data_IF_468481372901
#
_entry.id   IF_468481372901
#
_cell.length_a   1.000
_cell.length_b   1.000
_cell.length_c   1.000
_cell.angle_alpha   90.00
_cell.angle_beta   90.00
_cell.angle_gamma   90.00
#
_symmetry.space_group_name_H-M   'P 1'
#
loop_
_entity.id
_entity.type
_entity.pdbx_description
1 polymer ?
#
# COMPACT_ATOMS: atom_id res chain seq x y z
N UNK A 1 69.34 34.65 9.32
CA UNK A 1 69.19 33.91 8.20
C UNK A 1 67.77 33.71 7.71
N UNK A 2 67.42 33.50 6.65
CA UNK A 2 65.73 34.36 6.42
C UNK A 2 65.41 33.09 5.41
N UNK A 3 64.11 32.56 5.75
CA UNK A 3 63.51 32.16 5.01
C UNK A 3 61.69 31.88 5.11
N UNK A 4 61.21 32.94 4.42
CA UNK A 4 59.68 33.01 4.66
C UNK A 4 59.17 31.18 4.20
N UNK A 5 57.86 31.75 4.65
CA UNK A 5 56.95 30.32 4.06
C UNK A 5 55.87 30.81 4.33
N UNK A 6 55.34 30.77 2.79
CA UNK A 6 53.90 31.45 2.27
C UNK A 6 52.33 30.48 2.51
N UNK A 7 52.12 31.37 3.33
CA UNK A 7 50.21 30.72 3.72
C UNK A 7 49.52 31.73 3.04
N UNK A 8 48.89 31.14 1.50
CA UNK A 8 48.39 31.50 0.75
C UNK A 8 46.55 31.19 1.44
N UNK A 9 46.12 32.10 2.09
CA UNK A 9 44.59 32.87 2.05
C UNK A 9 43.68 32.52 0.99
N UNK A 10 43.08 31.45 0.71
CA UNK A 10 41.93 31.51 -0.19
C UNK A 10 40.47 31.70 0.45
N UNK A 11 40.08 32.60 -0.19
CA UNK A 11 38.61 33.05 0.63
C UNK A 11 37.91 32.74 -0.36
N UNK A 12 37.63 31.67 -0.17
CA UNK A 12 35.75 31.22 -0.89
C UNK A 12 34.57 31.94 -0.13
N UNK A 13 34.24 32.90 -1.16
CA UNK A 13 33.15 33.16 -1.18
C UNK A 13 31.89 32.07 -1.82
N UNK A 14 31.27 31.57 -0.67
CA UNK A 14 30.19 30.74 -1.17
C UNK A 14 28.77 31.50 -0.74
N UNK A 15 28.50 31.83 -1.67
CA UNK A 15 26.85 32.51 -1.44
C UNK A 15 25.98 31.11 -1.84
N UNK A 16 24.86 31.36 -0.80
CA UNK A 16 24.24 30.42 -0.24
C UNK A 16 23.19 30.36 -2.22
N UNK A 17 23.22 29.95 -3.15
CA UNK A 17 22.50 29.56 -4.10
C UNK A 17 20.62 29.11 -3.51
N UNK A 18 19.91 30.65 -3.78
CA UNK A 18 18.83 29.88 -2.94
C UNK A 18 17.99 29.17 -4.28
N UNK A 19 17.76 28.03 -4.29
CA UNK A 19 16.91 27.10 -4.59
C UNK A 19 15.77 27.67 -4.69
N UNK A 20 14.81 28.04 -5.72
CA UNK A 20 13.13 28.52 -5.78
C UNK A 20 12.52 27.30 -4.98
N UNK A 21 11.57 27.41 -4.50
CA UNK A 21 10.85 25.91 -4.43
C UNK A 21 10.16 25.52 -5.14
N UNK A 22 10.42 23.93 -6.34
CA UNK A 22 9.65 23.65 -6.86
C UNK A 22 8.32 23.87 -6.16
N UNK A 23 7.58 24.48 -7.07
CA UNK A 23 6.32 25.08 -7.59
C UNK A 23 5.52 23.46 -6.70
N UNK A 24 4.74 23.16 -6.11
CA UNK A 24 4.08 22.47 -5.29
C UNK A 24 2.58 22.22 -6.25
N UNK A 25 2.68 21.59 -7.54
CA UNK A 25 1.65 21.52 -8.18
C UNK A 25 0.63 20.62 -6.91
N UNK A 26 -0.57 21.38 -6.48
CA UNK A 26 -0.95 20.69 -5.60
C UNK A 26 -1.88 19.82 -6.85
N UNK A 27 -1.71 18.73 -6.81
CA UNK A 27 -1.74 17.39 -7.22
C UNK A 27 -3.26 17.13 -6.73
N UNK A 28 -4.45 16.86 -7.69
CA UNK A 28 -5.73 16.93 -7.47
C UNK A 28 -6.35 15.04 -7.47
N UNK A 29 -6.55 15.13 -5.83
CA UNK A 29 -6.86 13.87 -5.45
C UNK A 29 -7.45 13.06 -6.04
N UNK A 30 -7.37 12.13 -7.18
CA UNK A 30 -8.92 11.18 -7.63
C UNK A 30 -10.04 10.92 -6.18
N UNK A 31 -11.65 10.70 -6.70
CA UNK A 31 -12.32 10.46 -5.41
C UNK A 31 -12.08 9.47 -4.75
N UNK A 32 -11.10 8.49 -5.22
CA UNK A 32 -10.71 7.01 -4.22
C UNK A 32 -9.86 7.49 -3.41
N UNK A 33 -8.73 8.23 -3.65
CA UNK A 33 -7.32 9.36 -2.54
C UNK A 33 -7.89 9.91 -2.08
N UNK A 34 -9.59 10.43 -2.39
CA UNK A 34 -10.01 11.43 -1.05
C UNK A 34 -10.27 10.88 -0.06
N UNK A 35 -10.72 8.96 0.07
CA UNK A 35 -10.54 8.77 1.45
C UNK A 35 -9.61 8.30 2.19
N UNK A 36 -8.55 9.21 1.90
CA UNK A 36 -7.06 8.57 2.62
C UNK A 36 -6.32 7.31 2.46
N UNK A 37 -7.58 6.53 2.87
CA UNK A 37 -7.67 4.65 2.78
C UNK A 37 -8.72 4.05 1.70
N UNK A 38 -8.49 2.96 1.17
CA UNK A 38 -9.35 2.16 0.83
C UNK A 38 -8.99 1.04 0.80
N UNK A 39 -10.08 0.56 1.47
CA UNK A 39 -10.49 -1.32 1.93
C UNK A 39 -11.50 -1.59 1.58
N UNK A 40 -10.87 -2.78 1.24
CA UNK A 40 -11.89 -3.67 0.07
C UNK A 40 -11.68 -5.26 0.30
N UNK A 41 -12.75 -5.77 0.40
CA UNK A 41 -12.83 -7.67 0.37
C UNK A 41 -12.94 -8.48 -1.39
N UNK A 42 -12.47 -9.11 -1.62
CA UNK A 42 -12.27 -9.88 -2.60
C UNK A 42 -13.99 -11.05 -2.56
N UNK A 43 -14.59 -10.66 -3.86
CA UNK A 43 -15.17 -12.00 -4.14
C UNK A 43 -15.34 -13.09 -3.46
N UNK A 44 -14.06 -13.97 -2.71
CA UNK A 44 -13.97 -15.06 -2.50
C UNK A 44 -13.66 -14.86 -0.96
N UNK A 45 -14.49 -13.84 -0.02
CA UNK A 45 -13.98 -13.09 1.12
C UNK A 45 -12.82 -13.77 2.27
N UNK A 46 -11.97 -14.37 1.50
CA UNK A 46 -11.12 -14.80 1.75
C UNK A 46 -9.47 -13.67 2.08
N UNK A 47 -9.74 -12.88 1.44
CA UNK A 47 -8.45 -12.11 1.14
C UNK A 47 -9.01 -10.47 1.16
N UNK A 48 -8.46 -9.40 2.41
CA UNK A 48 -9.11 -8.51 2.23
C UNK A 48 -7.75 -7.37 2.44
N UNK A 49 -7.81 -6.15 1.58
CA UNK A 49 -6.73 -5.13 1.43
C UNK A 49 -7.37 -3.76 1.60
N UNK A 50 -6.18 -2.98 2.28
CA UNK A 50 -6.34 -1.53 2.54
C UNK A 50 -5.32 -0.93 1.56
N UNK A 51 -5.26 0.30 0.88
CA UNK A 51 -4.59 1.02 -0.08
C UNK A 51 -4.66 1.96 0.68
N UNK A 52 -3.27 2.76 1.47
CA UNK A 52 -2.83 4.13 2.07
C UNK A 52 -2.14 4.63 1.21
N UNK A 53 -1.95 5.59 1.02
CA UNK A 53 -1.12 7.20 0.43
C UNK A 53 1.11 5.89 0.86
N UNK A 54 1.06 5.50 2.05
CA UNK A 54 2.34 5.02 2.18
C UNK A 54 2.33 3.54 1.66
N UNK A 55 1.25 3.26 0.96
CA UNK A 55 1.47 1.45 0.71
C UNK A 55 0.30 0.59 0.75
N UNK A 56 0.90 -1.01 0.56
CA UNK A 56 -0.63 -1.60 0.50
C UNK A 56 -0.48 -2.75 1.69
N UNK A 57 -1.62 -3.04 2.22
CA UNK A 57 -1.56 -4.44 3.22
C UNK A 57 -2.70 -4.91 2.85
N UNK A 58 -2.69 -6.54 3.00
CA UNK A 58 -3.29 -7.85 2.84
C UNK A 58 -3.36 -8.42 3.54
N UNK A 59 -4.68 -9.04 4.33
CA UNK A 59 -4.74 -10.18 4.69
C UNK A 59 -5.05 -11.44 4.39
N UNK A 60 -4.89 -12.82 4.37
CA UNK A 60 -5.78 -13.67 4.21
C UNK A 60 -5.85 -14.44 4.66
N UNK A 61 -7.21 -14.98 5.10
CA UNK A 61 -7.56 -16.32 6.34
C UNK A 61 -7.30 -17.42 6.47
N UNK A 62 -7.49 -18.23 4.54
CA UNK A 62 -6.95 -19.61 4.63
C UNK A 62 -6.32 -19.63 3.42
N UNK A 63 -4.99 -20.76 3.35
CA UNK A 63 -3.91 -20.81 2.83
C UNK A 63 -4.02 -22.35 2.69
N UNK A 64 -3.20 -22.75 1.84
CA UNK A 64 -2.47 -24.19 1.79
C UNK A 64 -1.04 -24.01 1.95
N UNK A 65 -0.68 -23.44 1.68
CA UNK A 65 0.87 -22.83 2.19
C UNK A 65 1.19 -22.68 3.60
N UNK A 66 2.22 -22.53 3.82
CA UNK A 66 2.96 -21.73 4.90
C UNK A 66 4.11 -20.55 4.55
N UNK A 67 3.50 -19.65 4.60
CA UNK A 67 4.27 -18.42 4.97
C UNK A 67 5.69 -18.05 5.79
N UNK A 68 6.85 -17.55 5.84
CA UNK A 68 7.61 -17.40 6.32
C UNK A 68 6.85 -15.75 7.26
N UNK A 69 6.34 -15.90 8.27
CA UNK A 69 6.26 -15.37 9.08
C UNK A 69 6.89 -15.12 10.42
N UNK A 70 7.48 -13.98 11.32
CA UNK A 70 7.98 -14.15 12.49
C UNK A 70 7.35 -15.09 13.29
N UNK A 71 7.80 -15.85 14.28
CA UNK A 71 7.29 -16.82 15.34
C UNK A 71 6.36 -16.08 15.44
N UNK A 72 5.17 -17.44 15.19
CA UNK A 72 3.82 -17.52 15.62
C UNK A 72 3.13 -16.88 17.29
N UNK A 73 3.78 -17.12 17.97
CA UNK A 73 3.65 -16.77 19.41
C UNK A 73 3.35 -15.14 19.19
N UNK A 74 4.26 -14.56 18.11
CA UNK A 74 4.21 -12.53 18.19
C UNK A 74 3.15 -11.94 17.16
N UNK A 75 2.44 -13.10 16.02
CA UNK A 75 2.13 -12.89 14.83
C UNK A 75 0.69 -13.45 15.07
N UNK A 76 -0.68 -12.60 15.72
CA UNK A 76 -2.03 -12.80 15.63
C UNK A 76 -2.37 -12.72 14.10
N UNK A 77 -1.77 -12.00 13.28
CA UNK A 77 -2.69 -11.33 12.06
C UNK A 77 -1.56 -11.37 10.84
N UNK A 78 -0.71 -12.36 10.32
CA UNK A 78 -0.12 -12.50 8.98
C UNK A 78 -0.54 -11.73 8.35
N UNK A 79 0.22 -10.20 7.54
CA UNK A 79 -0.25 -9.98 6.61
C UNK A 79 0.53 -9.49 5.60
N UNK A 80 0.03 -9.44 3.83
CA UNK A 80 1.72 -8.75 2.94
C UNK A 80 1.40 -7.40 3.01
N UNK A 81 3.04 -6.65 2.89
CA UNK A 81 2.85 -5.28 3.04
C UNK A 81 3.80 -4.98 1.85
N UNK A 82 3.12 -3.93 1.10
CA UNK A 82 4.11 -3.28 0.05
C UNK A 82 4.14 -1.64 0.67
N UNK A 83 5.56 -1.43 1.30
CA UNK A 83 5.08 0.10 1.61
C UNK A 83 6.63 1.17 1.48
N UNK A 84 7.64 0.80 1.69
CA UNK A 84 8.90 1.36 1.07
C UNK A 84 9.55 0.40 -0.11
N UNK A 85 10.53 -0.68 0.67
CA UNK A 85 11.39 -1.20 0.09
C UNK A 85 10.28 -2.48 -0.42
N UNK A 86 10.58 -3.92 0.07
CA UNK A 86 10.01 -4.82 -0.71
C UNK A 86 8.93 -5.50 -0.16
N UNK A 87 8.17 -5.51 -1.23
CA UNK A 87 6.77 -6.49 -0.50
C UNK A 87 7.48 -7.83 0.44
N UNK A 88 6.81 -7.80 1.78
CA UNK A 88 6.88 -8.56 2.82
C UNK A 88 5.83 -9.29 3.33
N UNK A 89 6.11 -10.58 3.94
CA UNK A 89 5.48 -10.95 5.22
C UNK A 89 5.53 -10.47 6.55
N UNK A 90 4.52 -9.70 7.19
CA UNK A 90 4.89 -9.00 8.07
C UNK A 90 3.66 -9.52 8.99
N UNK A 91 3.31 -8.86 10.12
CA UNK A 91 2.34 -9.18 11.53
C UNK A 91 1.72 -7.46 11.53
N UNK A 92 0.51 -7.77 10.66
CA UNK A 92 -0.23 -6.33 11.29
C UNK A 92 -0.95 -6.58 12.84
N UNK A 93 -1.35 -5.28 12.98
CA UNK A 93 -1.96 -5.07 14.58
C UNK A 93 -3.90 -5.09 14.09
N UNK A 94 -4.24 -4.65 12.70
CA UNK A 94 -5.02 -4.53 12.13
C UNK A 94 -5.39 -5.36 11.41
N UNK A 95 -7.03 -5.73 11.72
CA UNK A 95 -7.37 -6.68 10.79
C UNK A 95 -7.80 -5.89 9.26
N UNK A 96 -7.41 -6.22 7.89
CA UNK A 96 -7.65 -5.86 6.70
C UNK A 96 -9.27 -6.61 6.55
N UNK A 97 -9.66 -6.83 7.31
CA UNK A 97 -11.25 -7.53 6.97
C UNK A 97 -12.30 -6.41 7.23
N UNK A 98 -11.50 -5.78 8.66
CA UNK A 98 -12.39 -4.65 9.26
C UNK A 98 -12.25 -3.59 8.43
N UNK A 99 -11.33 -3.25 8.15
CA UNK A 99 -11.16 -2.00 6.98
C UNK A 99 -11.94 -2.57 6.22
N UNK A 100 -12.18 -2.98 5.48
CA UNK A 100 -13.19 -3.22 4.00
C UNK A 100 -14.20 -3.38 4.71
N UNK A 101 -14.70 -2.84 6.04
CA UNK A 101 -16.50 -2.83 6.08
C UNK A 101 -16.48 -1.42 5.82
N UNK A 102 -17.86 -0.97 4.77
CA UNK A 102 -18.24 0.13 4.22
C UNK A 102 -18.07 1.61 5.58
N UNK A 103 -18.54 1.02 6.51
CA UNK A 103 -18.56 2.01 7.51
C UNK A 103 -16.83 2.21 8.24
N UNK A 104 -16.04 2.01 7.71
CA UNK A 104 -14.56 1.96 8.10
C UNK A 104 -14.15 2.62 7.02
N UNK A 105 -13.17 2.02 6.09
CA UNK A 105 -12.32 2.31 5.04
C UNK A 105 -12.70 1.86 3.34
N UNK A 106 -14.32 1.38 3.46
CA UNK A 106 -14.85 0.93 2.26
C UNK A 106 -15.83 1.58 1.55
N UNK A 107 -15.93 2.91 2.04
CA UNK A 107 -17.22 3.95 1.84
C UNK A 107 -17.49 3.99 0.45
N UNK A 108 -15.64 4.10 -0.26
CA UNK A 108 -15.92 4.18 -1.64
C UNK A 108 -16.48 3.53 -2.79
N UNK A 109 -17.18 2.56 -2.59
CA UNK A 109 -18.24 1.76 -2.80
C UNK A 109 -19.49 2.63 -3.12
N UNK A 110 -19.59 3.28 -2.91
CA UNK A 110 -20.91 4.15 -2.84
C UNK A 110 -20.96 4.90 -3.90
N UNK A 111 -19.37 5.59 -4.35
CA UNK A 111 -19.23 6.83 -5.05
C UNK A 111 -18.48 6.35 -6.09
N UNK A 112 -17.61 5.31 -6.06
CA UNK A 112 -16.84 4.37 -7.87
C UNK A 112 -17.35 3.17 -7.92
N UNK A 113 -17.84 3.44 -9.66
CA UNK A 113 -18.52 2.50 -10.29
C UNK A 113 -17.96 1.24 -10.18
N UNK A 114 -18.58 0.24 -10.35
CA UNK A 114 -17.76 -0.99 -10.51
C UNK A 114 -17.60 -1.49 -8.74
N UNK A 115 -17.81 -1.22 -7.78
CA UNK A 115 -17.60 -2.08 -6.32
C UNK A 115 -19.36 -2.45 -5.75
N UNK A 116 -18.83 -3.63 -5.24
CA UNK A 116 -20.15 -4.25 -4.53
C UNK A 116 -20.34 -3.93 -3.27
N UNK A 117 -21.59 -4.12 -2.47
CA UNK A 117 -21.91 -4.17 -1.01
C UNK A 117 -22.04 -5.61 -0.75
N UNK A 118 -21.57 -6.33 0.08
CA UNK A 118 -22.01 -7.88 0.50
C UNK A 118 -21.96 -7.71 2.39
N UNK A 119 -23.07 -8.61 2.50
CA UNK A 119 -23.63 -8.10 3.94
C UNK A 119 -23.21 -9.75 4.32
N UNK A 120 -22.05 -10.07 5.67
CA UNK A 120 -21.69 -10.75 5.70
C UNK A 120 -21.78 -10.99 7.69
N UNK A 121 -22.56 -11.50 8.27
CA UNK A 121 -23.04 -11.82 9.66
C UNK A 121 -23.45 -10.29 10.20
N UNK A 122 -24.48 -9.40 8.74
CA UNK A 122 -25.00 -8.15 9.18
C UNK A 122 -24.33 -7.07 9.21
N UNK A 123 -22.52 -7.35 8.94
CA UNK A 123 -21.69 -6.17 8.60
C UNK A 123 -21.76 -6.00 7.17
N UNK A 124 -22.07 -4.67 6.73
CA UNK A 124 -21.45 -4.29 5.08
C UNK A 124 -20.21 -4.37 4.57
N UNK A 125 -19.79 -5.15 3.77
CA UNK A 125 -18.53 -5.10 3.49
C UNK A 125 -18.05 -4.48 1.44
N UNK A 126 -16.83 -3.70 1.70
CA UNK A 126 -16.99 -3.16 0.27
C UNK A 126 -16.32 -4.28 -0.59
N UNK A 127 -16.78 -4.93 -1.64
CA UNK A 127 -16.17 -5.69 -2.63
C UNK A 127 -15.41 -5.40 -3.46
N UNK A 128 -14.61 -5.27 -4.09
CA UNK A 128 -13.63 -5.51 -5.56
C UNK A 128 -14.43 -6.67 -6.11
N UNK A 129 -15.31 -7.01 -7.15
CA UNK A 129 -15.39 -7.88 -7.98
C UNK A 129 -14.27 -8.06 -8.66
N UNK A 130 -14.43 -9.41 -9.39
CA UNK A 130 -13.19 -10.13 -10.12
C UNK A 130 -13.00 -9.63 -11.45
N UNK A 131 -11.52 -8.95 -11.90
CA UNK A 131 -11.94 -8.51 -13.30
C UNK A 131 -12.07 -6.69 -12.70
N UNK A 132 -12.32 -6.76 -11.68
CA UNK A 132 -11.96 -5.20 -11.54
C UNK A 132 -10.77 -4.41 -10.61
N UNK A 133 -10.15 -3.29 -10.50
CA UNK A 133 -9.19 -3.11 -10.43
C UNK A 133 -9.17 -1.69 -9.44
N UNK A 134 -8.80 -0.99 -8.43
CA UNK A 134 -8.40 0.14 -7.95
C UNK A 134 -7.13 0.90 -7.98
N UNK A 135 -7.20 2.19 -8.19
CA UNK A 135 -6.02 2.82 -8.33
C UNK A 135 -5.92 4.11 -7.41
N UNK A 136 -4.98 4.51 -6.60
CA UNK A 136 -4.83 5.05 -5.50
C UNK A 136 -3.47 4.85 -4.96
N UNK A 137 -2.87 6.42 -4.81
CA UNK A 137 -1.63 6.91 -4.38
C UNK A 137 -0.14 6.14 -4.59
N UNK A 138 -0.53 5.96 -5.69
CA UNK A 138 0.72 5.02 -6.75
C UNK A 138 1.07 3.64 -6.63
N UNK A 139 -0.57 2.97 -6.26
CA UNK A 139 -0.69 1.68 -6.03
C UNK A 139 -1.74 1.58 -7.08
N UNK A 140 -1.92 0.13 -7.91
CA UNK A 140 -3.03 -0.53 -8.08
C UNK A 140 -2.93 -2.17 -7.82
N UNK A 141 -4.44 -2.37 -7.11
CA UNK A 141 -4.75 -3.47 -6.77
C UNK A 141 -6.12 -4.30 -7.41
N UNK A 142 -5.31 -5.17 -8.13
CA UNK A 142 -6.35 -5.58 -9.63
C UNK A 142 -7.03 -6.96 -8.67
N UNK A 143 -8.91 -7.28 -8.75
CA UNK A 143 -9.04 -8.59 -7.87
C UNK A 143 -9.43 -9.52 -8.95
N UNK A 144 -8.44 -10.22 -9.22
CA UNK A 144 -8.72 -11.84 -9.74
C UNK A 144 -8.99 -13.07 -9.40
N UNK A 145 -9.57 -13.70 -10.23
CA UNK A 145 -9.99 -15.11 -9.76
C UNK A 145 -8.93 -16.02 -9.09
N UNK A 146 -7.52 -15.84 -9.30
CA UNK A 146 -6.30 -16.81 -9.20
C UNK A 146 -5.64 -15.86 -7.91
N UNK A 147 -6.27 -14.63 -7.09
CA UNK A 147 -5.56 -13.80 -6.16
C UNK A 147 -6.36 -12.34 -6.23
N UNK A 148 -5.49 -11.62 -5.67
CA UNK A 148 -5.10 -10.21 -5.45
C UNK A 148 -3.85 -9.77 -6.18
N UNK A 149 -3.87 -9.09 -6.90
CA UNK A 149 -2.69 -8.94 -7.33
C UNK A 149 -2.26 -6.93 -7.18
N UNK A 150 -1.89 -6.72 -6.25
CA UNK A 150 -1.26 -5.22 -6.00
C UNK A 150 -0.08 -4.94 -6.35
N UNK A 151 0.67 -3.73 -6.78
CA UNK A 151 1.48 -3.25 -7.33
C UNK A 151 2.05 -1.99 -7.30
N UNK A 152 3.05 -1.60 -7.20
CA UNK A 152 3.52 0.28 -7.08
C UNK A 152 4.03 0.45 -7.97
N UNK A 153 3.33 1.60 -8.66
CA UNK A 153 3.30 1.88 -9.99
C UNK A 153 4.39 2.73 -10.37
N UNK A 154 5.17 3.56 -9.79
CA UNK A 154 6.66 3.95 -9.95
C UNK A 154 7.38 2.93 -10.16
N UNK A 155 7.95 1.64 -9.81
CA UNK A 155 8.87 0.78 -9.64
C UNK A 155 8.42 -0.83 -9.82
N UNK A 156 7.20 -0.96 -10.09
CA UNK A 156 6.27 -1.97 -10.38
C UNK A 156 6.87 -3.26 -9.40
N UNK A 157 7.37 -3.37 -8.41
CA UNK A 157 7.23 -3.98 -7.02
C UNK A 157 5.79 -4.22 -6.68
N UNK A 158 5.92 -5.69 -6.16
CA UNK A 158 4.28 -5.55 -5.60
C UNK A 158 4.02 -7.05 -5.31
N UNK A 159 3.19 -8.01 -5.25
CA UNK A 159 2.77 -8.82 -4.48
C UNK A 159 1.03 -9.81 -5.27
N UNK A 160 1.41 -10.67 -5.42
CA UNK A 160 0.22 -11.39 -5.86
C UNK A 160 -0.41 -12.04 -4.53
N UNK A 161 -1.51 -12.16 -4.05
CA UNK A 161 -1.65 -13.61 -2.58
C UNK A 161 -3.34 -14.25 -2.90
N UNK A 162 -3.04 -15.11 -2.97
CA UNK A 162 -4.04 -16.15 -3.59
C UNK A 162 -4.48 -17.76 -1.87
N UNK A 163 -5.04 -18.09 -2.25
CA UNK A 163 -5.02 -19.37 -1.46
C UNK A 163 -4.20 -20.39 -1.45
N UNK A 164 -4.06 -20.65 -2.68
CA UNK A 164 -2.66 -22.23 -2.85
C UNK A 164 -1.77 -21.55 -3.38
N UNK A 165 -1.60 -20.34 -3.60
CA UNK A 165 0.27 -19.37 -3.38
C UNK A 165 -0.19 -18.20 -3.87
N UNK A 166 1.54 -17.87 -3.43
CA UNK A 166 1.94 -15.57 -3.27
C UNK A 166 2.99 -16.13 -3.90
N UNK A 167 3.12 -14.72 -4.36
CA UNK A 167 4.16 -14.28 -4.83
C UNK A 167 4.56 -13.16 -4.40
N UNK A 168 5.94 -12.69 -4.32
CA UNK A 168 6.47 -11.10 -3.99
C UNK A 168 7.19 -10.42 -4.81
N UNK A 169 7.11 -9.90 -5.60
CA UNK A 169 7.90 -9.43 -7.03
C UNK A 169 8.67 -7.57 -6.99
#
# INVERSE_FOLDING_TARGET
MTTPGDASTQTSDDAPVSIPPRASETRKLTPLESHQRVGFLMPSENVACLIEEQGVTCDIRNTSYQHTVVNAADCVEPTVELYRDRPQWTCSRSSRFVDAQVRNDGEWVRRVPGGEVVRINSIQHAVLPYGHQLEAFDFRCASKKSGVQCVRLSDHRGFRLASQDYELF
#
